data_IF_779894472244
#
_entry.id   IF_779894472244
#
_cell.length_a   1.000
_cell.length_b   1.000
_cell.length_c   1.000
_cell.angle_alpha   90.00
_cell.angle_beta   90.00
_cell.angle_gamma   90.00
#
_symmetry.space_group_name_H-M   'P 1'
#
loop_
_entity.id
_entity.type
_entity.pdbx_description
1 polymer ?
#
# COMPACT_ATOMS: atom_id res chain seq x y z
N UNK A 1 51.41 24.83 19.96
CA UNK A 1 49.91 23.92 20.75
C UNK A 1 48.78 24.38 19.52
N UNK A 2 48.70 23.58 18.65
CA UNK A 2 47.68 23.53 17.66
C UNK A 2 46.44 22.62 18.00
N UNK A 3 45.53 23.98 18.48
CA UNK A 3 44.05 22.87 18.86
C UNK A 3 43.50 22.50 17.51
N UNK A 4 43.30 21.19 17.12
CA UNK A 4 42.93 20.54 16.66
C UNK A 4 41.63 20.57 17.10
N UNK A 5 40.30 21.53 16.66
CA UNK A 5 38.91 21.36 16.36
C UNK A 5 38.76 20.17 16.20
N UNK A 6 38.34 19.26 16.80
CA UNK A 6 37.21 18.15 16.90
C UNK A 6 36.13 18.36 17.42
N UNK A 7 35.45 18.97 16.12
CA UNK A 7 34.12 19.44 15.82
C UNK A 7 33.08 18.02 15.79
N UNK A 8 32.24 18.49 16.62
CA UNK A 8 31.66 17.09 17.22
C UNK A 8 30.95 17.02 15.47
N UNK A 9 30.36 16.03 15.35
CA UNK A 9 29.47 15.20 14.16
C UNK A 9 28.31 16.12 14.20
N UNK A 10 27.89 17.02 14.55
CA UNK A 10 26.64 17.88 14.27
C UNK A 10 27.35 19.10 14.09
N UNK A 11 28.13 19.88 14.26
CA UNK A 11 29.13 20.87 13.69
C UNK A 11 29.46 20.84 12.01
N UNK A 12 29.73 19.61 12.11
CA UNK A 12 30.30 19.56 10.85
C UNK A 12 29.06 19.68 9.60
N UNK A 13 28.85 20.46 8.72
CA UNK A 13 28.39 21.19 7.89
C UNK A 13 27.33 20.59 7.20
N UNK A 14 25.90 21.41 6.99
CA UNK A 14 24.94 20.22 6.52
C UNK A 14 25.20 20.10 5.37
N UNK A 15 25.45 18.76 5.07
CA UNK A 15 25.75 18.35 3.66
C UNK A 15 24.98 18.76 2.34
N UNK A 16 24.78 19.35 1.92
CA UNK A 16 23.94 20.18 0.83
C UNK A 16 23.43 18.89 -0.29
N UNK A 17 22.80 18.03 0.29
CA UNK A 17 21.90 16.80 -0.79
C UNK A 17 21.34 17.48 -2.01
N UNK A 18 20.95 18.67 -2.21
CA UNK A 18 20.28 19.61 -2.94
C UNK A 18 21.25 19.80 -3.77
N UNK A 19 22.40 20.12 -3.78
CA UNK A 19 23.45 20.51 -4.50
C UNK A 19 23.53 19.42 -6.35
N UNK A 20 22.98 18.21 -5.77
CA UNK A 20 23.19 16.87 -6.63
C UNK A 20 21.54 17.06 -7.59
N UNK A 21 20.74 17.97 -7.22
CA UNK A 21 19.36 18.07 -7.73
C UNK A 21 19.35 18.64 -8.47
N UNK A 22 19.71 18.57 -9.77
CA UNK A 22 20.26 19.44 -10.61
C UNK A 22 18.20 19.92 -11.51
N UNK A 23 17.99 21.27 -12.16
CA UNK A 23 16.50 21.75 -12.48
C UNK A 23 16.77 21.20 -13.90
N UNK A 24 15.46 20.70 -14.59
CA UNK A 24 15.83 20.67 -15.97
C UNK A 24 15.48 22.25 -16.70
N UNK A 25 15.60 22.19 -17.89
CA UNK A 25 15.66 23.83 -18.68
C UNK A 25 14.09 23.99 -18.56
N UNK A 26 12.80 23.37 -18.07
CA UNK A 26 11.49 23.65 -17.55
C UNK A 26 11.48 24.28 -15.78
N UNK A 27 12.91 24.16 -15.20
CA UNK A 27 12.91 24.43 -13.70
C UNK A 27 11.94 23.62 -12.84
N UNK A 28 11.86 22.35 -13.50
CA UNK A 28 11.40 20.56 -12.87
C UNK A 28 12.85 20.37 -12.42
N UNK A 29 12.22 19.26 -11.37
CA UNK A 29 12.83 18.22 -10.52
C UNK A 29 12.37 17.09 -10.50
N UNK A 30 11.40 17.09 -11.29
CA UNK A 30 10.53 15.34 -11.25
C UNK A 30 11.40 14.23 -12.04
N UNK A 31 12.16 15.04 -12.89
CA UNK A 31 12.69 14.23 -13.97
C UNK A 31 13.85 13.12 -13.64
N UNK A 32 14.50 13.90 -12.79
CA UNK A 32 15.92 13.50 -12.02
C UNK A 32 15.36 12.67 -10.55
N UNK A 33 14.35 13.15 -9.88
CA UNK A 33 13.66 12.29 -9.22
C UNK A 33 13.70 10.80 -9.45
N UNK A 34 12.89 11.03 -10.54
CA UNK A 34 12.00 9.51 -10.45
C UNK A 34 13.11 8.60 -11.28
N UNK A 35 14.23 9.00 -12.22
CA UNK A 35 15.33 8.66 -12.55
C UNK A 35 15.76 8.08 -11.19
N UNK A 36 16.18 8.68 -10.47
CA UNK A 36 16.75 7.91 -8.83
C UNK A 36 15.92 7.33 -8.66
N UNK A 37 14.61 7.11 -8.35
CA UNK A 37 13.78 6.35 -7.77
C UNK A 37 13.66 4.85 -8.63
N UNK A 38 13.91 5.00 -9.82
CA UNK A 38 14.02 3.77 -11.08
C UNK A 38 15.36 2.85 -11.27
N UNK A 39 16.25 4.00 -10.46
CA UNK A 39 17.79 3.06 -10.33
C UNK A 39 17.50 2.27 -9.16
N UNK A 40 17.27 2.89 -8.27
CA UNK A 40 17.15 2.23 -6.72
C UNK A 40 16.65 0.98 -7.23
N UNK A 41 15.24 0.93 -7.40
CA UNK A 41 14.14 -0.09 -8.04
C UNK A 41 15.05 -1.13 -8.13
N UNK A 42 16.12 -0.81 -9.71
CA UNK A 42 16.52 -1.93 -10.16
C UNK A 42 17.47 -2.58 -9.77
N UNK A 43 18.22 -1.63 -8.46
CA UNK A 43 19.07 -2.56 -7.56
C UNK A 43 18.50 -3.53 -6.35
N UNK A 44 17.42 -2.62 -6.06
CA UNK A 44 16.46 -4.37 -4.88
C UNK A 44 16.25 -4.63 -5.82
N UNK A 45 15.51 -4.59 -6.54
CA UNK A 45 15.33 -6.13 -7.61
C UNK A 45 16.07 -6.71 -7.84
N UNK A 46 17.63 -6.77 -8.29
CA UNK A 46 19.13 -7.33 -9.00
C UNK A 46 18.85 -8.12 -6.99
N UNK A 47 18.70 -7.89 -5.98
CA UNK A 47 19.02 -8.49 -4.79
C UNK A 47 18.60 -9.34 -4.36
N UNK A 48 17.20 -9.39 -5.38
CA UNK A 48 16.07 -11.11 -4.43
C UNK A 48 16.65 -11.80 -5.14
N UNK A 49 16.54 -13.07 -3.95
CA UNK A 49 17.35 -14.57 -3.91
C UNK A 49 16.14 -14.98 -5.22
N UNK A 50 16.58 -16.00 -5.68
CA UNK A 50 15.64 -16.87 -6.74
C UNK A 50 14.77 -18.06 -5.84
N UNK A 51 13.53 -17.03 -4.99
CA UNK A 51 12.00 -17.99 -4.44
C UNK A 51 11.57 -18.54 -5.29
N UNK A 52 10.64 -19.38 -5.25
CA UNK A 52 9.76 -20.17 -5.93
C UNK A 52 8.38 -18.87 -5.94
N UNK A 53 8.64 -18.23 -6.98
CA UNK A 53 7.19 -17.03 -7.03
C UNK A 53 6.05 -17.81 -7.16
N UNK A 54 4.89 -17.91 -6.74
CA UNK A 54 3.46 -17.84 -7.19
C UNK A 54 3.09 -17.01 -8.28
N UNK A 55 3.25 -17.86 -9.36
CA UNK A 55 2.60 -17.40 -10.65
C UNK A 55 1.15 -16.94 -10.54
N UNK A 56 -0.12 -17.19 -10.10
CA UNK A 56 -1.63 -17.25 -10.03
C UNK A 56 -1.56 -16.62 -8.24
N UNK A 57 -1.89 -15.29 -8.49
CA UNK A 57 -1.96 -14.61 -7.34
C UNK A 57 -3.67 -13.69 -6.78
N UNK A 58 -4.07 -14.17 -6.06
CA UNK A 58 -5.77 -13.60 -5.43
C UNK A 58 -5.44 -12.55 -4.58
N UNK A 59 -5.15 -11.21 -4.89
CA UNK A 59 -4.81 -10.30 -3.66
C UNK A 59 -6.34 -9.39 -3.44
N UNK A 60 -6.52 -9.60 -2.21
CA UNK A 60 -7.60 -8.34 -1.66
C UNK A 60 -6.79 -7.25 -1.09
N UNK A 61 -7.38 -6.35 -1.46
CA UNK A 61 -6.51 -4.58 -1.30
C UNK A 61 -8.15 -4.47 -0.40
N UNK A 62 -7.13 -4.26 0.79
CA UNK A 62 -8.34 -3.81 1.94
C UNK A 62 -7.70 -2.43 2.68
N UNK A 63 -8.72 -0.91 1.87
CA UNK A 63 -8.46 0.10 2.17
C UNK A 63 -8.90 0.83 3.76
N UNK A 64 -8.81 1.35 4.36
CA UNK A 64 -9.17 2.02 5.25
C UNK A 64 -9.95 3.04 5.07
N UNK A 65 -10.93 3.35 5.35
CA UNK A 65 -11.85 4.85 5.92
C UNK A 65 -12.69 4.93 6.59
N UNK A 66 -11.69 4.90 7.95
CA UNK A 66 -11.88 5.57 9.54
C UNK A 66 -11.54 7.14 9.19
N UNK A 67 -12.08 7.37 10.84
CA UNK A 67 -11.91 8.99 10.33
C UNK A 67 -10.33 9.49 10.32
N UNK A 68 -9.76 8.69 10.79
CA UNK A 68 -7.81 8.70 10.77
C UNK A 68 -7.80 8.68 9.19
N UNK A 69 -8.28 8.54 7.97
CA UNK A 69 -7.97 8.76 7.00
C UNK A 69 -8.24 10.21 6.49
N UNK A 70 -9.13 11.14 7.17
CA UNK A 70 -9.25 12.74 6.93
C UNK A 70 -7.83 13.50 6.93
N UNK A 71 -7.11 12.87 8.05
CA UNK A 71 -5.93 13.69 8.65
C UNK A 71 -5.33 14.04 7.08
N UNK A 72 -4.75 15.19 7.17
CA UNK A 72 -3.95 16.34 5.95
C UNK A 72 -2.52 15.98 6.09
N UNK A 73 -1.86 15.13 6.93
CA UNK A 73 -0.67 14.46 6.74
C UNK A 73 0.32 14.60 5.30
N UNK A 74 -0.56 14.16 4.63
CA UNK A 74 -0.26 13.85 3.34
C UNK A 74 -1.51 14.74 2.29
N UNK A 75 -1.00 15.69 1.19
CA UNK A 75 -1.76 16.25 0.59
C UNK A 75 -2.86 15.28 -0.35
N UNK A 76 -4.08 15.50 -0.33
CA UNK A 76 -4.89 16.98 0.43
C UNK A 76 -5.06 15.93 1.86
N UNK A 77 -5.74 14.79 1.63
CA UNK A 77 -5.57 14.04 2.93
C UNK A 77 -5.86 12.31 2.49
N UNK A 78 -5.27 11.42 3.56
CA UNK A 78 -4.97 10.34 3.46
C UNK A 78 -5.13 9.89 2.83
N UNK A 79 -6.88 9.70 2.55
CA UNK A 79 -7.66 8.98 1.65
C UNK A 79 -7.28 9.33 -0.10
N UNK A 80 -7.12 10.22 -0.28
CA UNK A 80 -7.24 10.91 -1.44
C UNK A 80 -5.76 10.38 -2.42
N UNK A 81 -4.70 10.17 -1.53
CA UNK A 81 -3.44 10.11 -1.44
C UNK A 81 -3.38 8.42 -1.31
N UNK A 82 -3.78 8.12 -0.43
CA UNK A 82 -3.81 6.16 -0.73
C UNK A 82 -4.85 5.78 -2.01
N UNK A 83 -5.71 6.41 -2.30
CA UNK A 83 -6.72 5.91 -3.71
C UNK A 83 -5.68 6.46 -4.82
N UNK A 84 -5.02 7.45 -4.95
CA UNK A 84 -3.89 7.76 -5.66
C UNK A 84 -3.04 6.84 -6.30
N UNK A 85 -2.33 6.83 -5.07
CA UNK A 85 -1.21 5.58 -5.08
C UNK A 85 -1.40 3.88 -5.15
N UNK A 86 -3.30 3.85 -5.35
CA UNK A 86 -3.57 2.44 -5.07
C UNK A 86 -4.31 2.34 -6.77
N UNK A 87 -4.40 3.20 -7.09
CA UNK A 87 -4.77 3.31 -8.87
C UNK A 87 -3.30 3.39 -9.27
N UNK A 88 -2.60 4.10 -9.69
CA UNK A 88 -1.64 3.58 -9.95
C UNK A 88 -0.79 1.74 -10.25
N UNK A 89 -1.12 1.77 -8.14
CA UNK A 89 -0.43 0.31 -7.95
C UNK A 89 -1.48 -0.76 -8.55
N UNK A 90 -2.56 -0.71 -8.77
CA UNK A 90 -3.34 -1.61 -9.73
C UNK A 90 -2.77 -1.59 -11.30
N UNK A 91 -2.59 -0.56 -11.95
CA UNK A 91 -2.22 -0.78 -13.85
C UNK A 91 -0.54 -1.23 -13.33
N UNK A 92 0.32 -1.05 -12.20
CA UNK A 92 1.73 -2.00 -12.56
C UNK A 92 1.67 -3.33 -11.55
N UNK A 93 0.77 -3.37 -10.87
CA UNK A 93 0.57 -5.24 -10.45
C UNK A 93 -0.07 -5.76 -11.61
N UNK A 94 -1.21 -5.39 -12.18
CA UNK A 94 -1.74 -6.02 -13.55
C UNK A 94 -0.09 -6.58 -15.03
N UNK A 95 0.15 -5.35 -15.00
CA UNK A 95 1.32 -5.50 -15.89
C UNK A 95 2.42 -6.28 -15.47
N UNK A 96 2.79 -6.35 -14.17
CA UNK A 96 3.88 -7.19 -13.70
C UNK A 96 3.33 -8.43 -13.61
N UNK A 97 2.07 -9.20 -13.39
CA UNK A 97 0.71 -9.85 -12.36
C UNK A 97 0.04 -10.27 -13.96
N UNK A 98 -0.17 -10.82 -15.14
CA UNK A 98 -0.94 -10.64 -15.91
C UNK A 98 -2.52 -11.85 -15.66
N UNK A 99 -1.87 -12.59 -15.20
CA UNK A 99 -2.69 -13.74 -15.19
C UNK A 99 -3.36 -13.87 -13.08
N UNK A 100 -2.62 -12.60 -12.64
CA UNK A 100 -3.48 -12.37 -10.96
C UNK A 100 -4.98 -11.80 -11.30
N UNK A 101 -5.23 -11.50 -9.91
CA UNK A 101 -6.94 -10.92 -9.70
C UNK A 101 -6.95 -10.32 -8.92
N UNK A 102 -7.50 -9.02 -8.65
CA UNK A 102 -7.73 -7.78 -7.24
C UNK A 102 -9.34 -8.02 -7.19
N UNK A 103 -9.89 -7.63 -6.01
CA UNK A 103 -10.62 -7.92 -5.28
C UNK A 103 -10.41 -6.52 -3.99
N UNK A 104 -11.44 -5.41 -3.94
CA UNK A 104 -11.38 -4.68 -3.36
C UNK A 104 -12.41 -4.37 -2.22
N UNK A 105 -11.47 -4.18 -0.87
CA UNK A 105 -12.12 -4.03 0.34
C UNK A 105 -12.56 -2.68 0.98
N UNK A 106 -13.59 -2.49 1.53
CA UNK A 106 -12.98 -0.90 2.33
C UNK A 106 -13.62 -1.13 3.83
N UNK A 107 -12.60 -0.42 4.63
CA UNK A 107 -13.55 -0.88 5.75
C UNK A 107 -13.75 0.59 6.63
N UNK A 108 -15.16 0.50 7.65
CA UNK A 108 -15.72 2.15 8.02
C UNK A 108 -16.69 1.46 9.03
N UNK A 109 -16.97 2.50 10.02
CA UNK A 109 -18.43 2.17 11.11
C UNK A 109 -17.84 0.91 11.63
N UNK A 110 -16.78 0.43 11.77
CA UNK A 110 -16.29 -0.90 12.67
C UNK A 110 -17.01 -1.88 12.07
N UNK A 111 -17.21 -2.02 10.20
CA UNK A 111 -17.64 -3.13 9.60
C UNK A 111 -16.60 -2.86 8.53
N UNK A 112 -16.80 -3.92 7.62
CA UNK A 112 -16.09 -3.96 6.34
C UNK A 112 -16.99 -4.30 5.15
N UNK A 113 -16.96 -3.65 3.53
CA UNK A 113 -17.59 -3.81 2.83
C UNK A 113 -16.62 -3.85 1.48
N UNK A 114 -17.27 -4.79 0.80
CA UNK A 114 -16.34 -5.66 -0.35
C UNK A 114 -16.63 -4.74 -1.28
N UNK A 115 -16.66 -4.05 -2.21
CA UNK A 115 -16.78 -3.14 -3.30
C UNK A 115 -16.28 -3.21 -4.78
N UNK A 116 -15.33 -4.73 -4.63
CA UNK A 116 -15.13 -5.13 -6.34
C UNK A 116 -14.53 -6.43 -5.86
N UNK A 117 -15.74 -7.48 -6.59
CA UNK A 117 -15.12 -8.74 -6.50
C UNK A 117 -13.71 -8.91 -7.29
N UNK A 118 -13.17 -10.65 -6.75
CA UNK A 118 -12.30 -10.71 -7.42
C UNK A 118 -12.61 -10.26 -9.17
N UNK A 119 -11.52 -10.07 -9.47
CA UNK A 119 -11.45 -9.76 -11.28
C UNK A 119 -10.37 -9.22 -11.86
N UNK A 120 -9.76 -9.92 -12.96
CA UNK A 120 -8.77 -9.30 -13.71
C UNK A 120 -8.75 -7.96 -14.83
N UNK A 121 -10.14 -7.00 -14.14
CA UNK A 121 -9.90 -6.04 -15.04
C UNK A 121 -9.55 -4.88 -13.97
N UNK A 122 -8.34 -4.41 -14.87
CA UNK A 122 -7.60 -3.03 -13.92
C UNK A 122 -9.11 -1.85 -13.83
N UNK A 123 -9.01 -1.89 -14.97
CA UNK A 123 -10.11 -0.07 -15.58
C UNK A 123 -11.30 -0.29 -14.71
N UNK A 124 -11.93 -1.70 -14.40
CA UNK A 124 -13.85 -2.01 -13.58
C UNK A 124 -13.17 -1.20 -11.48
N UNK A 125 -12.04 -1.59 -11.07
CA UNK A 125 -11.28 -1.66 -9.85
C UNK A 125 -11.21 0.08 -10.12
N UNK A 126 -10.38 0.63 -10.65
CA UNK A 126 -10.14 2.34 -10.63
C UNK A 126 -11.27 3.01 -10.43
N UNK A 127 -11.93 2.94 -11.54
CA UNK A 127 -13.83 3.25 -11.56
C UNK A 127 -14.23 3.30 -10.16
N UNK A 128 -14.20 2.27 -9.43
CA UNK A 128 -15.00 2.05 -8.08
C UNK A 128 -13.95 2.55 -7.26
N UNK A 129 -12.64 2.68 -7.24
CA UNK A 129 -11.84 3.32 -6.30
C UNK A 129 -12.23 4.49 -6.48
N UNK A 130 -12.38 5.31 -7.77
CA UNK A 130 -12.34 7.30 -8.08
C UNK A 130 -13.75 7.26 -7.02
N UNK A 131 -14.59 6.16 -7.32
CA UNK A 131 -16.01 6.70 -6.31
C UNK A 131 -15.86 7.07 -4.77
N UNK A 132 -14.92 6.18 -4.36
CA UNK A 132 -14.90 6.51 -3.28
C UNK A 132 -14.31 7.77 -2.47
N UNK A 133 -13.85 8.77 -3.45
CA UNK A 133 -13.21 9.99 -2.78
C UNK A 133 -14.40 10.94 -2.69
N UNK A 134 -15.81 10.31 -3.30
CA UNK A 134 -17.09 11.18 -2.63
C UNK A 134 -17.30 10.56 -1.70
N UNK A 135 -17.34 9.49 -0.33
CA UNK A 135 -17.73 9.15 0.28
C UNK A 135 -16.78 9.17 1.39
N UNK A 136 -17.96 9.68 2.42
CA UNK A 136 -16.90 10.46 3.97
C UNK A 136 -16.38 9.11 4.13
N UNK A 137 -14.92 9.22 5.02
CA UNK A 137 -14.64 8.28 5.98
C UNK A 137 -15.51 8.91 7.32
N UNK A 138 -15.77 7.69 8.45
CA UNK A 138 -16.34 7.58 9.16
C UNK A 138 -16.29 6.31 10.20
N UNK A 139 -16.41 6.77 11.70
CA UNK A 139 -15.74 5.85 12.70
C UNK A 139 -14.50 4.90 12.15
N UNK A 140 -14.51 4.00 12.90
CA UNK A 140 -13.56 3.35 13.51
C UNK A 140 -13.22 1.67 12.07
N UNK A 141 -12.20 1.62 12.05
CA UNK A 141 -11.61 0.65 10.97
C UNK A 141 -12.11 -0.97 11.92
N UNK A 142 -12.58 -1.82 11.26
CA UNK A 142 -12.40 -3.56 11.78
C UNK A 142 -11.62 -4.46 10.73
N UNK A 143 -10.55 -4.78 11.00
CA UNK A 143 -9.79 -5.79 10.18
C UNK A 143 -10.06 -7.04 10.73
N UNK A 144 -10.50 -7.43 11.78
CA UNK A 144 -11.24 -8.97 11.64
C UNK A 144 -12.26 -8.93 10.56
N UNK A 145 -13.27 -7.84 10.44
CA UNK A 145 -14.66 -8.50 9.61
C UNK A 145 -13.28 -8.28 7.81
N UNK A 146 -13.21 -7.55 7.72
CA UNK A 146 -12.55 -7.42 6.63
C UNK A 146 -11.61 -8.89 6.39
N UNK A 147 -10.95 -9.34 7.47
CA UNK A 147 -10.13 -10.97 6.90
C UNK A 147 -11.53 -11.57 6.86
N UNK A 148 -12.67 -11.98 7.43
CA UNK A 148 -13.57 -12.61 7.54
C UNK A 148 -13.71 -12.81 6.09
N UNK A 149 -14.07 -11.57 5.40
CA UNK A 149 -14.95 -10.92 4.02
C UNK A 149 -13.89 -11.66 3.03
N UNK A 150 -12.92 -11.75 3.19
CA UNK A 150 -11.35 -11.95 2.32
C UNK A 150 -11.40 -13.12 1.92
N UNK A 151 -11.29 -13.79 2.85
CA UNK A 151 -11.17 -15.14 3.84
C UNK A 151 -12.24 -16.15 2.93
N UNK A 152 -13.81 -15.56 2.88
CA UNK A 152 -14.73 -16.44 2.63
C UNK A 152 -14.91 -16.51 1.05
N UNK A 153 -13.79 -15.65 0.28
CA UNK A 153 -14.01 -15.80 -1.40
C UNK A 153 -12.83 -16.37 -1.41
N UNK A 154 -11.64 -16.33 -1.04
CA UNK A 154 -10.10 -16.89 -0.76
C UNK A 154 -10.26 -18.44 -0.32
N UNK A 155 -11.00 -18.47 0.39
CA UNK A 155 -10.90 -20.06 1.12
C UNK A 155 -11.19 -21.02 -0.30
N UNK A 156 -11.88 -20.60 -1.15
CA UNK A 156 -12.26 -21.57 -2.25
C UNK A 156 -11.37 -21.19 -3.73
N UNK A 157 -10.28 -20.81 -3.32
CA UNK A 157 -9.19 -20.31 -4.14
C UNK A 157 -8.63 -21.80 -4.35
N UNK A 158 -7.80 -22.10 -5.63
CA UNK A 158 -7.18 -23.57 -5.87
C UNK A 158 -5.74 -23.52 -4.85
N UNK A 159 -5.71 -24.13 -4.45
CA UNK A 159 -4.06 -24.52 -2.92
C UNK A 159 -2.96 -24.08 -3.94
N UNK A 160 -2.65 -24.41 -5.28
CA UNK A 160 -1.52 -23.97 -6.24
C UNK A 160 -1.14 -22.24 -6.31
N UNK A 161 -2.33 -21.70 -5.98
CA UNK A 161 -2.28 -20.38 -6.04
C UNK A 161 -1.86 -19.35 -4.82
N UNK A 162 -1.32 -18.02 -4.93
CA UNK A 162 -0.90 -17.61 -3.77
C UNK A 162 -2.53 -16.71 -3.43
N UNK A 163 -2.99 -16.66 -2.22
CA UNK A 163 -3.78 -15.94 -1.24
C UNK A 163 -3.47 -15.07 -0.58
N UNK A 164 -3.51 -13.66 -1.15
CA UNK A 164 -3.00 -12.62 -0.41
C UNK A 164 -4.24 -11.69 0.02
N UNK A 165 -3.39 -10.87 1.53
CA UNK A 165 -4.69 -9.55 1.38
C UNK A 165 -3.21 -8.56 2.43
N UNK A 166 -3.85 -7.43 0.98
CA UNK A 166 -2.77 -6.06 1.42
C UNK A 166 -3.51 -5.22 2.08
N UNK A 167 -3.68 -4.82 3.38
CA UNK A 167 -3.92 -3.75 4.05
C UNK A 167 -3.37 -2.10 3.97
N UNK A 168 -4.18 -1.50 4.11
CA UNK A 168 -3.50 0.16 3.54
C UNK A 168 -4.55 0.89 4.90
N UNK A 169 -3.84 0.73 6.08
CA UNK A 169 -4.45 1.18 7.51
C UNK A 169 -3.53 2.63 7.55
N UNK A 170 -4.81 3.50 7.99
CA UNK A 170 -4.44 4.82 8.13
C UNK A 170 -4.34 5.32 9.83
N UNK A 171 -5.33 4.24 10.32
CA UNK A 171 -5.68 4.24 12.01
C UNK A 171 -4.91 3.60 12.65
N UNK A 172 -4.29 4.07 14.01
CA UNK A 172 -3.79 2.86 15.06
C UNK A 172 -4.37 1.55 15.75
N UNK A 173 -5.91 1.84 15.74
CA UNK A 173 -6.55 0.95 15.98
C UNK A 173 -7.76 0.27 15.60
N UNK A 174 -7.96 -0.72 15.86
CA UNK A 174 -9.25 -1.49 15.11
C UNK A 174 -10.38 -1.99 16.27
N UNK A 175 -11.65 -1.55 15.63
CA UNK A 175 -12.34 -2.17 16.34
C UNK A 175 -13.10 -3.42 16.02
N UNK A 176 -12.74 -4.39 16.70
CA UNK A 176 -13.29 -5.74 15.88
C UNK A 176 -14.39 -6.30 17.23
N UNK A 177 -15.07 -7.52 16.69
CA UNK A 177 -16.16 -7.91 17.64
C UNK A 177 -15.64 -8.58 18.50
N UNK A 178 -14.68 -9.31 18.24
CA UNK A 178 -13.98 -10.63 18.55
C UNK A 178 -12.21 -10.77 18.99
N UNK A 179 -12.12 -11.70 19.42
CA UNK A 179 -10.53 -11.48 19.54
C UNK A 179 -10.09 -12.08 18.19
N UNK A 180 -9.32 -11.36 17.16
CA UNK A 180 -8.49 -11.09 16.15
C UNK A 180 -7.52 -12.45 15.93
N UNK A 181 -6.58 -12.64 17.04
CA UNK A 181 -5.82 -13.55 17.47
C UNK A 181 -6.28 -15.23 16.86
N UNK A 182 -7.25 -15.61 17.14
CA UNK A 182 -8.21 -16.27 16.54
C UNK A 182 -8.42 -16.63 15.20
N UNK A 183 -8.94 -15.46 14.28
CA UNK A 183 -9.36 -15.40 13.28
C UNK A 183 -7.85 -15.68 12.09
N UNK A 184 -6.50 -15.28 12.98
CA UNK A 184 -5.21 -15.31 12.54
C UNK A 184 -5.06 -16.75 12.37
N UNK A 185 -5.42 -17.23 13.86
CA UNK A 185 -4.51 -18.76 13.88
C UNK A 185 -4.83 -19.65 12.90
N UNK A 186 -6.41 -19.64 13.06
CA UNK A 186 -7.71 -20.52 12.20
C UNK A 186 -7.35 -20.39 10.63
N UNK A 187 -6.54 -19.73 9.51
CA UNK A 187 -6.40 -19.71 8.17
C UNK A 187 -4.92 -18.35 8.16
N UNK A 188 -4.56 -18.39 8.45
CA UNK A 188 -3.05 -17.89 7.99
C UNK A 188 -1.32 -18.58 8.54
N UNK A 189 -1.18 -19.98 7.70
CA UNK A 189 -0.12 -20.32 8.50
C UNK A 189 1.20 -19.15 7.97
N UNK A 190 1.13 -18.69 9.17
CA UNK A 190 2.56 -17.25 8.93
C UNK A 190 3.86 -18.69 8.56
N UNK A 191 3.98 -17.70 7.38
CA UNK A 191 5.50 -18.30 6.60
C UNK A 191 6.52 -17.62 7.62
#
# INVERSE_FOLDING_TARGET
>A
MDQDDDQYRWESGYERTWEVIQEDESGSIAAAVNAINQKNRRKELAQLPNVRLGMMRHLYVVLDMSDAMKDQDLRPNRLFCSIELLKEFIFMYFDSNPISQIGLIITRKKRSEKISELAGNPRSHVALLEQLKYQECEGEASIQNALEMGLQTLKHMPKYSSREMLFVLGCLTTCDPGNILKTLKVRFLAI
#
